data_IF_442564498012
#
_entry.id   IF_442564498012
#
_cell.length_a   1.000
_cell.length_b   1.000
_cell.length_c   1.000
_cell.angle_alpha   90.00
_cell.angle_beta   90.00
_cell.angle_gamma   90.00
#
_symmetry.space_group_name_H-M   'P 1'
#
loop_
_entity.id
_entity.type
_entity.pdbx_description
1 polymer ?
#
# COMPACT_ATOMS: atom_id res chain seq x y z
N UNK A 1 10.71 -2.56 -29.13
CA UNK A 1 10.61 -0.29 -29.73
C UNK A 1 11.36 -0.77 -28.13
N UNK A 2 12.56 0.96 -28.57
CA UNK A 2 13.87 1.00 -27.60
C UNK A 2 13.89 2.05 -26.79
N UNK A 3 13.70 1.84 -25.34
CA UNK A 3 13.57 2.98 -24.47
C UNK A 3 14.48 3.76 -23.95
N UNK A 4 14.28 5.23 -24.15
CA UNK A 4 15.51 6.27 -23.65
C UNK A 4 15.22 6.56 -22.15
N UNK A 5 16.37 6.50 -21.88
CA UNK A 5 16.78 7.38 -20.20
C UNK A 5 16.15 7.40 -19.23
N UNK A 6 15.03 7.61 -18.91
CA UNK A 6 13.96 7.55 -17.51
C UNK A 6 13.39 6.35 -17.11
N UNK A 7 13.03 5.36 -18.42
CA UNK A 7 12.63 3.98 -18.21
C UNK A 7 13.36 3.37 -16.67
N UNK A 8 14.68 3.47 -16.75
CA UNK A 8 15.69 2.57 -15.91
C UNK A 8 15.06 3.06 -14.35
N UNK A 9 15.46 4.23 -14.29
CA UNK A 9 14.68 4.77 -13.20
C UNK A 9 13.45 4.55 -12.53
N UNK A 10 12.24 4.25 -13.05
CA UNK A 10 10.94 3.84 -12.68
C UNK A 10 11.18 1.87 -12.40
N UNK A 11 11.84 0.94 -13.08
CA UNK A 11 12.37 0.26 -12.94
C UNK A 11 13.02 -0.02 -11.92
N UNK A 12 14.26 0.45 -11.47
CA UNK A 12 14.67 0.84 -9.86
C UNK A 12 14.03 0.98 -8.66
N UNK A 13 13.28 1.60 -9.00
CA UNK A 13 12.09 1.73 -8.10
C UNK A 13 10.98 1.07 -7.61
N UNK A 14 10.28 0.58 -8.67
CA UNK A 14 9.30 -0.08 -8.25
C UNK A 14 9.35 -1.88 -8.14
N UNK A 15 10.59 -2.26 -9.47
CA UNK A 15 10.51 -3.47 -10.30
C UNK A 15 9.87 -4.06 -10.50
N UNK A 16 8.39 -3.92 -10.67
CA UNK A 16 7.16 -4.48 -11.53
C UNK A 16 6.68 -3.15 -12.23
N UNK A 17 6.29 -3.46 -13.22
CA UNK A 17 5.19 -2.49 -14.14
C UNK A 17 4.17 -2.73 -13.27
N UNK A 18 3.19 -1.59 -13.48
CA UNK A 18 1.77 -1.50 -13.37
C UNK A 18 1.55 -0.36 -11.74
N UNK A 19 0.44 -0.38 -11.83
CA UNK A 19 -0.35 0.63 -10.48
C UNK A 19 -0.86 -0.03 -9.38
N UNK A 20 -0.73 -0.03 -8.54
CA UNK A 20 -1.44 -0.51 -7.16
C UNK A 20 -2.65 -1.01 -7.27
N UNK A 21 -3.33 -0.24 -7.90
CA UNK A 21 -5.06 -1.06 -8.10
C UNK A 21 -5.03 -2.00 -8.99
N UNK A 22 -4.08 -2.12 -10.31
CA UNK A 22 -4.11 -3.07 -11.55
C UNK A 22 -3.09 -4.23 -10.62
N UNK A 23 -2.30 -3.99 -9.61
CA UNK A 23 -1.48 -5.06 -8.78
C UNK A 23 -2.53 -5.93 -7.91
N UNK A 24 -3.31 -4.65 -7.32
CA UNK A 24 -4.81 -5.85 -6.34
C UNK A 24 -5.52 -6.26 -7.28
N UNK A 25 -5.72 -5.60 -8.24
CA UNK A 25 -7.41 -6.62 -8.79
C UNK A 25 -7.04 -7.39 -9.56
N UNK A 26 -5.37 -8.01 -9.86
CA UNK A 26 -5.34 -8.47 -10.39
C UNK A 26 -5.04 -10.55 -9.71
N UNK A 27 -4.63 -10.17 -8.45
CA UNK A 27 -3.97 -11.00 -7.96
C UNK A 27 -4.94 -11.84 -7.43
N UNK A 28 -4.28 -13.19 -7.25
CA UNK A 28 -5.81 -14.21 -6.91
C UNK A 28 -5.41 -14.59 -5.60
N UNK A 29 -6.50 -14.05 -4.53
CA UNK A 29 -6.65 -14.48 -3.56
C UNK A 29 -6.98 -15.49 -3.18
N UNK A 30 -7.40 -16.90 -3.92
CA UNK A 30 -7.65 -18.41 -3.69
C UNK A 30 -6.51 -19.03 -3.65
N UNK A 31 -4.86 -18.49 -4.57
CA UNK A 31 -4.02 -19.11 -4.27
C UNK A 31 -2.96 -18.95 -2.20
N UNK A 32 -4.06 -18.06 -1.58
CA UNK A 32 -3.44 -17.99 -0.48
C UNK A 32 -3.77 -19.44 0.82
N UNK A 33 -2.35 -19.75 0.95
CA UNK A 33 -3.01 -21.18 1.39
C UNK A 33 -2.38 -21.08 3.16
N UNK A 34 -3.21 -21.50 3.93
CA UNK A 34 -3.71 -21.23 5.40
C UNK A 34 -2.27 -21.97 6.17
N UNK A 35 -2.11 -23.34 5.18
CA UNK A 35 -0.96 -24.01 6.20
C UNK A 35 0.43 -23.74 5.89
N UNK A 36 1.10 -23.02 4.78
CA UNK A 36 2.04 -23.22 3.68
C UNK A 36 2.56 -21.60 5.01
N UNK A 37 3.69 -21.86 5.84
CA UNK A 37 4.47 -21.15 6.31
C UNK A 37 5.50 -19.53 5.59
N UNK A 38 5.35 -19.96 4.13
CA UNK A 38 6.40 -19.52 3.42
C UNK A 38 5.45 -18.22 2.63
N UNK A 39 5.84 -17.46 2.24
CA UNK A 39 5.96 -15.68 2.03
C UNK A 39 5.20 -16.36 0.85
N UNK A 40 4.95 -16.67 0.20
CA UNK A 40 3.85 -16.81 -1.14
C UNK A 40 2.40 -17.02 -0.67
N UNK A 41 1.94 -16.83 0.72
CA UNK A 41 0.86 -16.85 1.14
C UNK A 41 0.11 -15.69 1.30
N UNK A 42 0.18 -14.16 0.57
CA UNK A 42 -0.26 -13.47 0.87
C UNK A 42 -0.11 -11.99 -0.48
N UNK A 43 -0.53 -10.96 -0.53
CA UNK A 43 -0.20 -10.05 -1.75
C UNK A 43 0.99 -8.88 -0.91
N UNK A 44 1.96 -9.61 -1.52
CA UNK A 44 3.55 -8.50 -0.74
C UNK A 44 3.56 -7.63 -1.55
N UNK A 45 3.05 -5.99 -1.79
CA UNK A 45 3.56 -5.44 -2.68
C UNK A 45 4.54 -4.30 -1.66
N UNK A 46 6.39 -4.09 -1.96
CA UNK A 46 7.11 -3.56 -0.90
C UNK A 46 6.35 -2.31 -1.63
N UNK A 47 6.85 -1.85 -2.76
CA UNK A 47 6.30 -0.35 -3.37
C UNK A 47 5.71 -0.62 -4.55
N UNK A 48 4.79 0.13 -4.49
CA UNK A 48 3.67 0.29 -5.95
C UNK A 48 3.84 1.89 -6.32
N UNK A 49 3.68 2.48 -7.39
CA UNK A 49 3.25 4.02 -7.93
C UNK A 49 1.87 4.00 -7.56
N UNK A 50 1.52 4.83 -7.64
CA UNK A 50 0.11 5.46 -7.97
C UNK A 50 0.03 7.30 -8.44
N UNK A 51 -0.47 7.43 -9.66
CA UNK A 51 0.06 8.36 -10.43
C UNK A 51 -1.05 8.65 -10.21
N UNK A 52 -2.38 8.91 -10.44
CA UNK A 52 -3.35 9.41 -9.35
C UNK A 52 -4.31 10.27 -11.04
N UNK A 53 -3.83 11.83 -11.20
CA UNK A 53 -3.97 12.43 -12.39
C UNK A 53 -3.04 12.87 -12.56
N UNK A 54 -1.60 12.23 -12.60
CA UNK A 54 -0.50 12.46 -13.26
C UNK A 54 -0.28 11.64 -14.64
N UNK A 55 0.00 12.56 -15.53
CA UNK A 55 -0.05 11.88 -16.73
C UNK A 55 0.90 12.51 -17.42
N UNK A 56 1.48 12.61 -19.00
CA UNK A 56 2.23 13.05 -19.59
C UNK A 56 1.84 14.33 -19.90
N UNK A 57 0.64 14.78 -20.38
CA UNK A 57 0.10 16.12 -20.37
C UNK A 57 0.32 17.66 -18.94
N UNK A 58 -0.44 16.44 -18.27
CA UNK A 58 -0.39 17.05 -16.77
C UNK A 58 1.03 17.14 -15.68
N UNK A 59 2.25 16.56 -16.39
CA UNK A 59 3.69 16.45 -15.80
C UNK A 59 3.98 17.97 -16.44
N UNK A 60 3.82 18.36 -17.85
CA UNK A 60 4.59 19.49 -18.25
C UNK A 60 3.81 20.68 -17.30
N UNK A 61 2.59 20.82 -17.32
CA UNK A 61 1.90 21.81 -16.65
C UNK A 61 2.54 21.86 -15.00
N UNK A 62 2.77 20.83 -14.75
CA UNK A 62 3.07 20.58 -13.20
C UNK A 62 4.18 22.02 -12.78
N UNK A 63 4.26 22.08 -11.58
CA UNK A 63 5.57 23.13 -10.78
C UNK A 63 6.64 22.56 -10.87
N UNK A 64 7.64 23.43 -11.28
CA UNK A 64 9.35 22.55 -11.56
C UNK A 64 9.83 21.72 -9.90
N UNK A 65 9.15 22.72 -9.03
CA UNK A 65 9.37 22.12 -7.45
C UNK A 65 9.20 20.85 -7.51
N UNK A 66 8.00 20.37 -8.30
CA UNK A 66 7.22 19.33 -8.10
C UNK A 66 7.88 18.43 -8.76
N UNK A 67 8.46 18.76 -10.24
CA UNK A 67 9.27 18.15 -10.95
C UNK A 67 10.65 17.67 -10.44
N UNK A 68 11.02 18.09 -9.77
CA UNK A 68 12.60 18.23 -9.33
C UNK A 68 12.26 17.20 -7.85
N UNK A 69 11.29 17.81 -7.43
CA UNK A 69 11.41 16.56 -6.40
C UNK A 69 11.11 15.23 -6.71
N UNK A 70 9.80 15.14 -7.59
CA UNK A 70 9.50 13.36 -8.67
C UNK A 70 11.18 13.03 -8.84
N UNK A 71 12.06 14.02 -9.75
CA UNK A 71 12.60 13.18 -10.55
C UNK A 71 14.04 12.76 -9.42
N UNK A 72 14.33 14.03 -8.74
CA UNK A 72 15.28 14.09 -7.28
C UNK A 72 14.87 12.00 -6.37
N UNK A 73 13.92 12.33 -5.90
CA UNK A 73 13.11 11.47 -5.00
C UNK A 73 13.35 9.39 -6.37
N UNK A 74 13.17 10.06 -7.30
CA UNK A 74 13.01 8.47 -8.01
C UNK A 74 14.63 8.11 -8.12
N UNK A 75 15.79 9.37 -8.12
CA UNK A 75 16.87 8.67 -8.70
C UNK A 75 17.44 8.06 -6.92
N UNK A 76 16.85 9.08 -5.79
CA UNK A 76 17.07 8.20 -4.37
C UNK A 76 16.75 7.19 -4.28
N UNK A 77 15.62 7.13 -4.39
CA UNK A 77 14.83 5.41 -3.98
C UNK A 77 15.21 4.57 -4.84
N UNK A 78 15.65 4.56 -6.46
CA UNK A 78 16.65 3.94 -7.10
C UNK A 78 17.57 3.11 -6.63
N UNK A 79 18.44 3.99 -5.88
CA UNK A 79 19.55 3.06 -5.21
C UNK A 79 19.44 2.66 -3.82
N UNK A 80 18.13 2.64 -3.42
CA UNK A 80 17.80 1.63 -1.92
C UNK A 80 17.87 0.30 -2.15
N UNK A 81 17.99 -0.59 -2.48
CA UNK A 81 17.90 -1.79 -2.71
C UNK A 81 16.84 -2.67 -2.15
N UNK A 82 16.70 -2.18 -0.52
CA UNK A 82 14.95 -3.27 -0.06
C UNK A 82 13.78 -1.75 -0.12
N UNK A 83 12.45 -1.99 -0.35
CA UNK A 83 11.76 -1.06 -0.85
C UNK A 83 10.75 -0.98 0.73
N UNK A 84 10.82 -1.96 1.62
CA UNK A 84 9.76 -2.23 2.62
C UNK A 84 9.71 -1.33 2.77
N UNK A 85 8.19 -0.79 3.30
CA UNK A 85 8.01 0.61 4.47
C UNK A 85 9.09 1.44 4.48
N UNK A 86 9.54 0.61 5.86
CA UNK A 86 10.24 1.52 6.76
C UNK A 86 11.66 1.57 6.21
N UNK A 87 11.64 1.22 4.98
CA UNK A 87 13.34 1.17 4.28
C UNK A 87 12.84 2.74 3.17
N UNK A 88 11.45 2.67 2.92
CA UNK A 88 11.50 3.45 1.97
C UNK A 88 10.92 4.64 2.39
N UNK A 89 10.42 5.19 3.59
CA UNK A 89 10.15 6.38 4.69
C UNK A 89 11.35 6.60 5.40
N UNK A 90 12.15 5.87 5.81
CA UNK A 90 13.32 6.52 6.28
C UNK A 90 14.21 7.04 5.65
N UNK A 91 14.35 6.63 3.83
CA UNK A 91 15.26 7.17 3.04
C UNK A 91 14.37 8.54 2.79
N UNK A 92 13.03 8.77 2.27
CA UNK A 92 12.16 9.65 2.31
C UNK A 92 12.39 10.72 3.10
N UNK A 93 12.64 10.70 4.22
CA UNK A 93 12.60 11.12 5.36
C UNK A 93 14.04 12.06 5.75
N UNK A 94 15.22 11.39 4.71
CA UNK A 94 16.52 11.61 4.74
C UNK A 94 17.29 12.82 3.47
N UNK A 95 15.39 12.92 2.46
CA UNK A 95 15.92 13.44 1.14
C UNK A 95 15.79 14.65 1.28
N UNK A 96 17.20 15.75 1.26
CA UNK A 96 16.73 16.72 1.01
C UNK A 96 15.98 17.29 0.22
N UNK A 97 15.53 17.32 -0.59
CA UNK A 97 14.34 17.40 -1.19
C UNK A 97 13.24 17.63 -1.15
N UNK A 98 12.86 16.88 -0.14
CA UNK A 98 11.47 16.30 0.57
C UNK A 98 11.92 16.82 1.83
N UNK A 99 10.47 17.74 2.66
CA UNK A 99 10.06 17.95 3.98
C UNK A 99 8.66 17.12 3.77
N UNK A 100 8.85 16.87 5.38
CA UNK A 100 7.51 16.59 5.88
C UNK A 100 6.41 17.36 6.10
N UNK A 101 5.02 17.02 5.50
CA UNK A 101 3.78 18.15 5.55
C UNK A 101 3.37 17.85 7.23
N UNK A 102 3.43 17.43 7.78
CA UNK A 102 2.41 16.15 8.50
C UNK A 102 3.10 15.29 9.67
N UNK A 103 2.22 14.88 11.10
CA UNK A 103 3.04 14.11 11.51
C UNK A 103 3.29 12.92 10.93
N UNK A 104 2.53 12.50 10.03
CA UNK A 104 1.87 11.02 9.12
C UNK A 104 0.51 10.68 10.04
N UNK A 105 -0.06 9.56 9.68
CA UNK A 105 -1.28 8.94 10.21
C UNK A 105 -0.86 7.38 10.46
N UNK A 106 -1.10 6.82 11.47
CA UNK A 106 -1.45 5.13 11.99
C UNK A 106 -2.91 5.48 12.34
N UNK A 107 -3.45 4.31 11.55
CA UNK A 107 -4.72 3.74 12.54
C UNK A 107 -4.56 2.22 12.40
N UNK A 108 -5.05 1.60 13.78
CA UNK A 108 -5.10 0.21 13.27
C UNK A 108 -6.76 -0.06 14.20
N UNK A 109 -7.01 -1.36 13.32
CA UNK A 109 -8.03 -1.82 13.89
C UNK A 109 -8.92 -3.28 13.29
N UNK A 110 -9.59 -3.32 14.70
CA UNK A 110 -10.15 -4.90 14.24
C UNK A 110 -11.67 -5.24 13.61
N UNK A 111 -11.60 -5.54 12.99
CA UNK A 111 -13.30 -6.00 12.67
C UNK A 111 -12.86 -7.34 13.03
N UNK A 112 -13.94 -7.93 13.91
CA UNK A 112 -14.65 -8.93 14.59
C UNK A 112 -15.55 -9.65 14.07
N UNK A 113 -15.46 -11.17 13.64
CA UNK A 113 -16.46 -11.97 13.54
C UNK A 113 -17.59 -12.21 14.57
N UNK A 114 -18.62 -12.28 14.91
CA UNK A 114 -19.54 -12.52 15.67
C UNK A 114 -19.21 -14.24 14.75
N UNK A 115 -19.86 -15.43 15.87
CA UNK A 115 -19.66 -16.90 15.39
C UNK A 115 -21.11 -17.02 14.45
N UNK A 116 -21.82 -15.62 14.38
CA UNK A 116 -22.97 -15.70 13.53
C UNK A 116 -22.44 -14.03 12.17
N UNK A 117 -21.58 -13.94 12.24
CA UNK A 117 -21.37 -12.62 11.80
C UNK A 117 -19.99 -12.75 10.27
N UNK A 118 -19.62 -14.39 10.29
CA UNK A 118 -18.94 -14.75 9.01
C UNK A 118 -20.36 -15.84 9.48
N UNK A 119 -21.49 -15.83 8.02
CA UNK A 119 -22.22 -16.69 7.87
C UNK A 119 -21.70 -18.20 8.01
N UNK A 120 -22.28 -19.41 7.95
CA UNK A 120 -21.87 -20.39 7.92
C UNK A 120 -21.82 -20.91 6.13
N UNK A 121 -21.83 -19.90 5.16
CA UNK A 121 -21.13 -19.86 3.82
C UNK A 121 -20.05 -19.06 3.92
N UNK A 122 -19.40 -18.50 5.14
CA UNK A 122 -17.92 -18.17 5.29
C UNK A 122 -18.02 -16.88 5.04
N UNK A 123 -18.91 -15.70 5.01
CA UNK A 123 -18.87 -14.73 4.44
C UNK A 123 -19.34 -13.44 5.20
N UNK A 124 -18.67 -12.69 5.85
CA UNK A 124 -19.04 -11.68 6.46
C UNK A 124 -19.94 -10.57 5.28
N UNK A 125 -20.97 -9.81 5.76
CA UNK A 125 -21.42 -9.21 4.54
C UNK A 125 -20.00 -7.80 4.11
N UNK A 126 -19.99 -8.47 2.62
CA UNK A 126 -18.82 -7.27 2.11
C UNK A 126 -19.22 -6.12 2.49
N UNK A 127 -20.03 -5.69 2.66
CA UNK A 127 -20.53 -4.03 2.51
C UNK A 127 -20.45 -3.74 4.10
N UNK A 128 -20.32 -4.48 5.16
CA UNK A 128 -19.86 -4.30 6.40
C UNK A 128 -18.67 -4.48 6.67
N UNK A 129 -17.66 -5.06 6.35
CA UNK A 129 -16.62 -5.40 6.19
C UNK A 129 -15.84 -4.13 4.97
N UNK A 130 -16.59 -3.43 4.23
CA UNK A 130 -16.40 -2.43 3.14
C UNK A 130 -16.50 -0.98 3.84
N UNK A 131 -17.53 -0.88 4.70
CA UNK A 131 -18.09 -0.03 5.82
C UNK A 131 -16.43 0.32 6.90
N UNK A 132 -16.05 -0.75 7.82
CA UNK A 132 -15.40 -0.76 8.27
C UNK A 132 -13.68 -0.56 7.51
N UNK A 133 -13.34 -0.95 6.29
CA UNK A 133 -12.19 -0.82 5.70
C UNK A 133 -12.02 0.66 5.26
N UNK A 134 -13.19 1.21 4.86
CA UNK A 134 -13.56 2.78 4.53
C UNK A 134 -13.02 3.51 5.68
N UNK A 135 -13.52 3.00 7.10
CA UNK A 135 -13.16 3.90 7.85
C UNK A 135 -11.44 3.39 8.57
N UNK A 136 -11.00 2.57 8.52
CA UNK A 136 -9.81 2.26 9.01
C UNK A 136 -9.13 3.49 8.23
N UNK A 137 -9.55 3.33 6.52
CA UNK A 137 -8.49 4.09 5.52
C UNK A 137 -8.91 5.53 5.76
N UNK A 138 -9.42 5.54 5.85
CA UNK A 138 -10.37 7.29 5.79
C UNK A 138 -9.71 8.21 5.20
N UNK A 139 -9.26 8.11 3.63
CA UNK A 139 -8.50 8.57 2.63
C UNK A 139 -9.33 8.22 1.58
N UNK A 140 -9.94 8.81 0.48
CA UNK A 140 -10.92 8.71 -0.44
C UNK A 140 -9.77 8.65 -1.50
N UNK A 141 -8.44 9.02 -1.49
CA UNK A 141 -7.45 9.15 -2.73
C UNK A 141 -6.97 7.77 -2.50
N UNK A 142 -6.57 6.97 -1.80
CA UNK A 142 -6.01 5.87 -1.28
C UNK A 142 -7.21 4.91 -1.49
N UNK A 143 -8.46 4.84 -0.96
CA UNK A 143 -9.44 4.26 -1.71
C UNK A 143 -9.51 3.91 -3.16
N UNK A 144 -9.32 5.03 -3.62
CA UNK A 144 -9.50 4.81 -5.43
C UNK A 144 -8.40 4.39 -6.14
N UNK A 145 -6.81 4.81 -5.66
CA UNK A 145 -5.83 4.03 -5.93
C UNK A 145 -5.60 2.82 -6.05
N UNK A 146 -5.81 2.31 -4.92
CA UNK A 146 -5.60 0.84 -4.55
C UNK A 146 -6.69 -0.09 -4.86
N UNK A 147 -7.78 0.78 -5.36
CA UNK A 147 -9.52 -0.43 -5.89
C UNK A 147 -9.46 -1.20 -5.10
N UNK A 148 -9.48 -1.47 -3.43
CA UNK A 148 -9.90 -2.31 -3.06
C UNK A 148 -11.30 -1.86 -2.86
N UNK A 149 -12.03 -2.65 -3.83
CA UNK A 149 -13.44 -2.43 -3.63
C UNK A 149 -14.18 -3.90 -2.64
N UNK A 150 -15.73 -3.50 -3.08
CA UNK A 150 -16.26 -4.33 -2.37
C UNK A 150 -16.58 -5.94 -2.98
N UNK A 151 -15.78 -6.10 -4.32
CA UNK A 151 -15.61 -7.38 -4.75
C UNK A 151 -14.22 -7.45 -4.29
N UNK A 152 -12.88 -7.32 -4.11
CA UNK A 152 -11.74 -7.33 -3.86
C UNK A 152 -11.81 -7.70 -2.27
N UNK A 153 -12.80 -6.93 -1.83
CA UNK A 153 -12.79 -7.45 -0.11
C UNK A 153 -14.01 -8.72 -0.39
N UNK A 154 -14.63 -8.79 -0.66
CA UNK A 154 -15.45 -10.33 -0.79
C UNK A 154 -14.47 -11.77 -1.03
N UNK A 155 -13.65 -10.92 -2.24
CA UNK A 155 -12.72 -11.96 -2.12
C UNK A 155 -11.80 -12.60 -0.88
N UNK A 156 -10.97 -11.13 -0.61
CA UNK A 156 -10.44 -11.31 0.84
C UNK A 156 -10.95 -12.14 1.74
N UNK A 157 -12.34 -11.68 2.37
CA UNK A 157 -13.48 -12.64 2.97
C UNK A 157 -13.65 -13.55 2.74
N UNK A 158 -13.99 -14.16 1.52
CA UNK A 158 -14.31 -15.79 1.13
C UNK A 158 -12.77 -16.85 1.54
N UNK A 159 -11.25 -16.07 1.66
CA UNK A 159 -10.05 -16.28 1.73
C UNK A 159 -10.19 -16.27 3.19
N UNK A 160 -10.62 -15.88 4.21
CA UNK A 160 -10.36 -15.58 5.54
C UNK A 160 -11.41 -16.47 5.77
N UNK A 161 -12.79 -17.00 5.55
CA UNK A 161 -13.34 -18.13 5.97
C UNK A 161 -12.78 -19.58 5.79
N UNK A 162 -12.01 -19.64 4.37
CA UNK A 162 -11.31 -21.03 4.41
C UNK A 162 -10.51 -20.74 5.14
N UNK A 163 -9.30 -19.65 5.91
CA UNK A 163 -8.09 -19.67 6.65
C UNK A 163 -8.27 -20.56 8.19
N UNK A 164 -9.96 -19.37 8.68
CA UNK A 164 -10.35 -19.91 9.74
C UNK A 164 -11.25 -21.05 9.97
N UNK A 165 -11.81 -22.02 9.40
CA UNK A 165 -12.05 -23.19 8.89
C UNK A 165 -10.88 -23.90 8.79
N UNK A 166 -9.51 -23.70 8.24
CA UNK A 166 -8.27 -24.33 8.37
C UNK A 166 -7.64 -24.48 9.27
N UNK A 167 -8.25 -23.00 10.93
CA UNK A 167 -7.58 -22.76 11.59
C UNK A 167 -8.15 -23.67 13.24
N UNK A 168 -9.16 -24.15 12.89
CA UNK A 168 -10.19 -24.89 13.72
C UNK A 168 -9.84 -26.30 13.33
N UNK A 169 -9.62 -26.49 11.89
CA UNK A 169 -9.60 -28.05 11.71
C UNK A 169 -8.24 -28.50 12.57
N UNK A 170 -6.99 -27.70 12.10
CA UNK A 170 -5.91 -27.74 12.14
C UNK A 170 -4.78 -27.79 13.35
N UNK A 171 -5.43 -26.58 14.07
CA UNK A 171 -4.30 -26.11 15.74
C UNK A 171 -5.24 -26.60 16.57
N UNK A 172 -3.96 -26.33 17.72
CA UNK A 172 -5.14 -27.10 18.90
C UNK A 172 -5.75 -26.27 19.71
N UNK A 173 -6.85 -26.36 20.39
CA UNK A 173 -7.78 -25.54 20.94
C UNK A 173 -6.40 -24.90 22.00
N UNK A 174 -6.40 -23.63 22.06
CA UNK A 174 -5.44 -22.55 23.13
C UNK A 174 -4.21 -21.84 22.75
N UNK A 175 -4.65 -21.72 20.88
CA UNK A 175 -3.22 -20.90 20.56
C UNK A 175 -4.03 -19.77 19.64
N UNK A 176 -3.57 -18.38 19.72
CA UNK A 176 -4.11 -17.51 18.74
C UNK A 176 -2.59 -17.41 17.26
N UNK A 177 -3.47 -17.28 16.22
CA UNK A 177 -3.46 -17.60 15.58
C UNK A 177 -3.43 -16.12 14.67
N UNK A 178 -2.33 -16.00 13.25
CA UNK A 178 -2.76 -14.53 12.55
C UNK A 178 -1.83 -14.90 11.20
N UNK A 179 -2.67 -14.92 10.00
CA UNK A 179 -1.82 -14.91 8.90
C UNK A 179 -1.80 -13.67 8.17
N UNK A 180 -1.23 -13.02 7.18
CA UNK A 180 -1.29 -11.91 6.76
C UNK A 180 -1.78 -11.87 5.40
N UNK A 181 -2.78 -11.03 4.49
CA UNK A 181 -3.39 -11.09 3.20
C UNK A 181 -2.75 -10.31 2.42
N UNK A 182 -2.81 -8.92 3.01
CA UNK A 182 -2.19 -7.88 2.09
C UNK A 182 -1.22 -6.86 3.15
N UNK A 183 -0.05 -6.91 2.42
CA UNK A 183 0.98 -6.27 2.73
C UNK A 183 1.32 -5.22 1.75
N UNK A 184 0.75 -4.13 2.00
CA UNK A 184 1.29 -3.10 0.19
C UNK A 184 1.62 -1.62 1.04
N UNK A 185 2.95 -1.53 0.27
CA UNK A 185 3.30 -0.14 -0.10
C UNK A 185 2.92 0.33 -0.79
N UNK A 186 2.89 1.90 -1.32
CA UNK A 186 2.73 2.65 -2.27
C UNK A 186 3.64 3.88 -2.42
N UNK A 187 3.80 4.62 -3.19
CA UNK A 187 3.83 5.79 -3.50
C UNK A 187 3.35 6.80 -4.55
N UNK A 188 2.55 7.24 -3.99
CA UNK A 188 1.34 7.97 -4.63
C UNK A 188 2.27 9.31 -5.36
N UNK A 189 2.07 9.76 -6.22
CA UNK A 189 2.88 10.75 -6.56
C UNK A 189 1.98 12.34 -6.39
N UNK A 190 3.01 13.19 -6.62
CA UNK A 190 2.20 14.34 -6.96
C UNK A 190 1.64 14.90 -8.11
N UNK A 191 0.46 15.31 -8.02
CA UNK A 191 -0.25 15.91 -9.31
C UNK A 191 -1.30 17.44 -9.29
N UNK A 192 -1.51 17.35 -10.11
CA UNK A 192 -2.65 18.77 -10.16
C UNK A 192 -3.21 19.24 -9.32
N UNK A 193 -3.91 18.10 -8.29
CA UNK A 193 -4.69 18.40 -7.44
C UNK A 193 -4.27 18.12 -6.16
N UNK A 194 -2.99 17.37 -5.98
CA UNK A 194 -2.28 16.97 -4.81
C UNK A 194 -1.03 17.21 -4.93
N UNK A 195 -0.28 18.84 -4.80
CA UNK A 195 0.84 18.79 -4.75
C UNK A 195 1.83 18.26 -3.96
N UNK A 196 2.00 17.09 -3.87
CA UNK A 196 3.07 16.16 -2.28
C UNK A 196 2.75 15.11 -3.00
N UNK A 197 4.04 14.36 -2.68
CA UNK A 197 4.48 12.38 -2.18
C UNK A 197 3.84 12.54 -1.42
N UNK A 198 2.68 11.29 -1.54
CA UNK A 198 1.90 10.21 -0.65
C UNK A 198 2.27 9.19 -0.20
N UNK A 199 3.40 8.34 0.70
CA UNK A 199 3.74 7.23 1.16
C UNK A 199 2.90 6.51 2.25
N UNK A 200 2.03 5.18 1.78
CA UNK A 200 1.45 4.75 2.85
C UNK A 200 1.25 3.23 2.45
N UNK A 201 1.02 2.47 3.77
CA UNK A 201 1.11 1.23 3.67
C UNK A 201 -0.40 0.59 4.53
N UNK A 202 -0.80 -0.33 3.68
CA UNK A 202 -1.94 -1.07 4.57
C UNK A 202 -1.83 -2.47 4.29
N UNK A 203 -1.89 -2.84 5.68
CA UNK A 203 -1.63 -4.26 6.16
C UNK A 203 -3.31 -5.15 6.20
N UNK A 204 -3.55 -5.87 6.02
CA UNK A 204 -4.16 -6.92 6.42
C UNK A 204 -4.34 -8.42 6.87
N UNK A 205 -4.66 -8.94 7.79
CA UNK A 205 -4.38 -10.42 8.87
C UNK A 205 -5.74 -10.96 9.24
N UNK A 206 -6.02 -12.14 8.62
CA UNK A 206 -7.01 -13.25 9.02
C UNK A 206 -6.44 -13.31 10.87
N UNK A 207 -7.07 -13.35 11.89
CA UNK A 207 -6.68 -13.94 13.10
C UNK A 207 -8.01 -14.77 13.53
N UNK A 208 -7.33 -15.83 14.33
CA UNK A 208 -8.23 -16.49 14.83
C UNK A 208 -7.60 -16.61 16.57
N UNK A 209 -8.29 -16.54 17.93
CA UNK A 209 -8.31 -16.88 19.41
C UNK A 209 -9.01 -17.18 20.00
N UNK A 210 -8.80 -18.74 20.23
CA UNK A 210 -9.90 -20.21 20.75
C UNK A 210 -8.97 -19.83 22.47
N UNK A 211 -9.23 -19.38 23.10
CA UNK A 211 -9.31 -18.85 24.63
C UNK A 211 -10.09 -19.89 25.40
N UNK A 212 -9.94 -21.01 26.25
CA UNK A 212 -10.55 -21.27 26.96
C UNK A 212 -11.10 -20.87 28.55
N UNK A 213 -11.92 -20.70 28.77
CA UNK A 213 -12.26 -20.76 30.17
C UNK A 213 -13.25 -21.60 30.47
N UNK A 214 -13.22 -21.98 31.72
CA UNK A 214 -13.62 -23.90 32.22
C UNK A 214 -15.21 -23.57 32.17
N UNK A 215 -15.69 -22.80 31.63
CA UNK A 215 -17.67 -22.90 31.64
C UNK A 215 -18.30 -22.39 30.69
N UNK A 216 -17.04 -21.73 29.46
CA UNK A 216 -17.88 -21.20 28.63
C UNK A 216 -16.49 -21.05 27.18
N UNK A 217 -16.75 -21.95 26.44
CA UNK A 217 -15.70 -21.93 25.00
C UNK A 217 -15.76 -20.27 24.45
N UNK A 218 -14.82 -19.08 24.38
CA UNK A 218 -15.28 -17.96 23.38
C UNK A 218 -14.69 -18.07 22.38
N UNK A 219 -14.89 -18.89 21.09
CA UNK A 219 -13.92 -18.68 20.00
C UNK A 219 -14.32 -17.26 18.90
N UNK A 220 -13.07 -16.63 18.92
CA UNK A 220 -13.56 -15.40 18.11
C UNK A 220 -12.51 -15.30 16.86
N UNK A 221 -12.55 -14.95 15.89
CA UNK A 221 -11.73 -13.92 14.69
C UNK A 221 -12.55 -13.18 13.87
N UNK A 222 -11.52 -13.30 13.17
CA UNK A 222 -11.72 -11.54 12.53
C UNK A 222 -10.58 -11.01 11.69
N UNK A 223 -10.48 -9.82 11.10
CA UNK A 223 -9.95 -9.29 10.46
C UNK A 223 -8.49 -8.06 11.39
N UNK A 224 -7.62 -8.29 11.41
CA UNK A 224 -6.72 -6.57 11.35
C UNK A 224 -6.35 -6.00 10.85
N UNK A 225 -6.76 -4.53 10.82
CA UNK A 225 -6.10 -3.57 9.98
C UNK A 225 -5.37 -2.85 10.41
N UNK A 226 -4.18 -2.54 9.62
CA UNK A 226 -3.25 -1.19 9.71
C UNK A 226 -3.05 -0.07 8.27
N UNK A 227 -3.05 1.11 8.58
CA UNK A 227 -3.26 2.23 7.99
C UNK A 227 -1.92 2.99 8.51
N UNK A 228 -1.15 2.82 7.27
CA UNK A 228 0.21 4.07 7.98
C UNK A 228 0.07 4.87 6.97
N UNK A 229 0.54 6.65 6.84
CA UNK A 229 0.73 7.17 5.58
C UNK A 229 1.43 8.51 6.21
N UNK A 230 2.15 8.59 4.92
CA UNK A 230 3.06 10.35 5.41
C UNK A 230 3.16 10.93 4.58
N UNK A 231 2.93 12.37 4.06
CA UNK A 231 2.78 13.00 2.83
C UNK A 231 4.60 13.94 3.15
N UNK A 232 4.83 14.49 1.75
CA UNK A 232 6.21 14.45 1.64
C UNK A 232 5.96 16.04 0.42
N UNK A 233 6.28 17.32 1.01
CA UNK A 233 6.34 18.38 -0.36
C UNK A 233 7.56 18.91 -0.39
N UNK A 234 7.66 19.48 -1.26
CA UNK A 234 9.06 20.16 -1.98
C UNK A 234 9.63 20.83 -0.89
N UNK A 235 10.83 20.49 -0.58
CA UNK A 235 11.60 21.20 0.40
C UNK A 235 12.66 23.15 -0.42
N UNK A 236 11.52 23.82 -0.82
CA UNK A 236 11.90 24.87 -1.33
C UNK A 236 13.07 25.28 -1.15
N UNK A 237 13.20 25.60 0.44
CA UNK A 237 14.83 26.41 0.45
C UNK A 237 16.41 25.76 0.35
N UNK A 238 15.85 24.32 -0.16
CA UNK A 238 17.01 23.49 -0.74
C UNK A 238 16.93 23.84 -2.30
N UNK A 239 15.60 23.34 -2.91
CA UNK A 239 15.80 23.63 -4.32
C UNK A 239 15.90 24.61 -5.10
N UNK A 240 15.57 26.10 -4.39
CA UNK A 240 15.58 27.23 -4.89
C UNK A 240 17.20 27.51 -5.29
N UNK A 241 17.97 26.74 -4.28
CA UNK A 241 19.75 27.33 -3.93
C UNK A 241 20.51 26.10 -5.12
N UNK A 242 19.69 25.30 -6.04
CA UNK A 242 19.90 24.49 -7.25
C UNK A 242 20.61 25.05 -8.33
N UNK A 243 21.66 24.72 -8.73
CA UNK A 243 21.87 25.32 -10.05
C UNK A 243 21.34 25.97 -11.09
N UNK A 244 21.47 26.66 -12.03
CA UNK A 244 20.37 26.45 -13.12
C UNK A 244 20.37 25.20 -14.13
N UNK A 245 21.81 24.75 -14.05
CA UNK A 245 21.92 23.31 -14.87
C UNK A 245 21.36 22.12 -14.14
N UNK A 246 21.19 21.94 -12.72
CA UNK A 246 20.56 20.97 -12.09
C UNK A 246 19.26 21.01 -12.11
N UNK A 247 18.59 22.17 -11.84
CA UNK A 247 17.66 22.63 -12.33
C UNK A 247 16.66 22.02 -13.62
N UNK A 248 17.39 22.25 -14.29
CA UNK A 248 17.04 21.94 -15.57
C UNK A 248 17.12 20.43 -16.36
N UNK A 249 18.17 19.41 -15.61
CA UNK A 249 18.25 18.24 -15.90
C UNK A 249 17.13 18.15 -15.04
N UNK A 250 16.97 18.02 -13.76
CA UNK A 250 16.62 17.41 -12.83
C UNK A 250 14.56 17.44 -13.44
N UNK A 251 14.09 18.44 -14.07
CA UNK A 251 12.82 18.46 -14.84
C UNK A 251 13.08 18.04 -16.39
N UNK A 252 14.24 18.09 -16.95
CA UNK A 252 14.01 17.65 -17.95
C UNK A 252 13.46 15.10 -17.65
N UNK A 253 14.55 15.33 -16.57
CA UNK A 253 14.77 13.97 -16.05
C UNK A 253 12.96 13.62 -15.82
N UNK A 254 12.24 14.34 -14.55
CA UNK A 254 10.89 14.20 -14.56
C UNK A 254 9.85 14.21 -15.86
N UNK A 255 10.16 14.89 -16.72
CA UNK A 255 9.19 15.30 -17.91
C UNK A 255 8.85 13.93 -19.26
N UNK A 256 10.21 13.01 -18.85
CA UNK A 256 10.53 11.66 -19.40
C UNK A 256 10.12 10.71 -19.08
N UNK A 257 9.43 11.12 -17.46
CA UNK A 257 8.94 9.61 -16.92
C UNK A 257 7.95 8.58 -17.51
N UNK A 258 7.32 9.41 -18.42
CA UNK A 258 6.21 8.59 -19.15
C UNK A 258 6.22 8.63 -20.93
N UNK A 259 8.05 8.92 -20.86
CA UNK A 259 8.57 8.95 -21.92
C UNK A 259 8.60 7.51 -22.12
N UNK A 260 8.37 6.56 -23.37
CA UNK A 260 8.68 5.08 -24.21
C UNK A 260 9.87 5.14 -24.39
#
# INVERSE_FOLDING_TARGET
>A
MALPSSAPLYKDVFGKTGEIGDLVQNFDFSKINPTETNSNGFLPIDLAPSFGKLNKESLQVLDDHLKIMIAGNLKFLGRVPEKSWNAVLGNMMQNDLLEPRDGGVFRADKFKGSINGFKFDGSPDASIVQAWFNNLISDDDVLKSTKIDVEVLARIVAQIGAILENFETFFAKDEYHEQALIDIGVLRFPDVDQPYFKVYRIKLAAWSDSSRNLIHQEDTNGITGEFNSRVFQPRASIIEHLTSATFQKAAATADALFDD
#
